data_IF_043729764095
#
_entry.id   IF_043729764095
#
_cell.length_a   1.000
_cell.length_b   1.000
_cell.length_c   1.000
_cell.angle_alpha   90.00
_cell.angle_beta   90.00
_cell.angle_gamma   90.00
#
_symmetry.space_group_name_H-M   'P 1'
#
loop_
_entity.id
_entity.type
_entity.pdbx_description
1 polymer ?
#
# COMPACT_ATOMS: atom_id res chain seq x y z
N UNK A 1 9.06 14.69 -3.55
CA UNK A 1 9.77 13.16 -3.67
C UNK A 1 8.68 12.66 -4.33
N UNK A 2 9.50 11.53 -5.09
CA UNK A 2 8.99 10.41 -5.67
C UNK A 2 8.95 9.29 -5.40
N UNK A 3 7.86 8.07 -5.05
CA UNK A 3 7.74 7.00 -4.37
C UNK A 3 7.08 6.27 -5.42
N UNK A 4 8.15 5.41 -5.90
CA UNK A 4 8.00 4.34 -6.79
C UNK A 4 7.70 2.74 -6.05
N UNK A 5 6.27 2.09 -6.81
CA UNK A 5 5.88 1.39 -5.93
C UNK A 5 5.35 0.56 -7.06
N UNK A 6 5.77 0.67 -8.07
CA UNK A 6 5.04 -0.34 -9.33
C UNK A 6 5.84 -1.39 -9.54
N UNK A 7 5.10 -2.70 -9.72
CA UNK A 7 5.58 -4.34 -9.42
C UNK A 7 6.04 -4.38 -7.96
N UNK A 8 5.48 -3.76 -7.12
CA UNK A 8 6.45 -3.79 -5.89
C UNK A 8 5.12 -4.68 -4.76
N UNK A 9 5.46 -5.95 -4.76
CA UNK A 9 4.59 -7.24 -4.00
C UNK A 9 4.35 -6.62 -2.36
N UNK A 10 5.11 -5.58 -1.65
CA UNK A 10 4.99 -5.25 -0.92
C UNK A 10 6.10 -5.82 -0.03
N UNK A 11 6.41 -6.33 1.71
CA UNK A 11 7.67 -6.86 2.38
C UNK A 11 7.38 -6.46 3.85
N UNK A 12 8.55 -6.18 4.35
CA UNK A 12 8.78 -5.85 5.64
C UNK A 12 8.01 -4.55 6.34
N UNK A 13 6.98 -4.52 7.96
CA UNK A 13 6.52 -3.72 8.43
C UNK A 13 7.42 -2.78 8.84
N UNK A 14 8.23 -3.23 9.24
CA UNK A 14 10.22 -2.46 9.78
C UNK A 14 10.42 -1.75 8.66
N UNK A 15 10.04 -2.16 7.41
CA UNK A 15 11.04 -1.41 6.37
C UNK A 15 10.20 -0.20 5.97
N UNK A 16 8.68 -0.28 6.07
CA UNK A 16 7.76 0.68 6.26
C UNK A 16 8.34 1.60 6.90
N UNK A 17 8.17 1.19 8.59
CA UNK A 17 8.56 2.08 9.34
C UNK A 17 9.91 2.88 9.31
N UNK A 18 11.38 2.25 8.45
CA UNK A 18 12.15 3.20 8.50
C UNK A 18 12.38 4.06 7.39
N UNK A 19 10.67 4.12 6.39
CA UNK A 19 10.46 4.95 5.62
C UNK A 19 9.82 6.15 5.92
N UNK A 20 8.19 5.75 6.70
CA UNK A 20 7.27 6.60 7.39
C UNK A 20 7.73 7.10 8.50
N UNK A 21 8.43 6.84 9.40
CA UNK A 21 8.96 7.29 10.85
C UNK A 21 9.40 9.05 10.26
N UNK A 22 10.00 9.12 8.60
CA UNK A 22 10.74 10.93 8.85
C UNK A 22 9.61 11.39 8.07
N UNK A 23 8.27 10.70 7.35
CA UNK A 23 7.40 11.43 6.44
C UNK A 23 6.49 11.97 7.12
N UNK A 24 5.91 11.10 7.98
CA UNK A 24 4.87 11.49 8.77
C UNK A 24 5.24 12.39 9.57
N UNK A 25 4.22 13.54 9.60
CA UNK A 25 4.11 14.89 10.77
C UNK A 25 2.88 15.11 11.26
N UNK A 26 2.07 13.55 11.45
CA UNK A 26 0.88 14.46 12.58
C UNK A 26 0.29 12.58 12.85
N UNK A 27 -0.02 12.23 13.68
CA UNK A 27 -0.72 11.23 14.17
C UNK A 27 -2.07 11.12 13.70
N UNK A 28 -2.33 9.87 13.15
CA UNK A 28 -3.15 9.70 12.33
C UNK A 28 -4.17 8.55 11.62
N UNK A 29 -5.30 8.16 11.60
CA UNK A 29 -5.62 6.74 11.08
C UNK A 29 -5.70 6.74 9.94
N UNK A 30 -4.87 5.54 9.48
CA UNK A 30 -4.57 5.57 7.76
C UNK A 30 -5.97 4.63 7.37
N UNK A 31 -6.29 3.28 8.30
CA UNK A 31 -6.82 2.68 7.63
C UNK A 31 -7.93 1.78 9.05
N UNK A 32 -8.60 1.18 8.51
CA UNK A 32 -9.78 0.27 9.40
C UNK A 32 -9.51 -1.05 9.10
N UNK A 33 -9.67 -2.09 9.93
CA UNK A 33 -9.02 -3.53 10.07
C UNK A 33 -10.27 -4.27 11.25
N UNK A 34 -11.12 -5.21 10.34
CA UNK A 34 -11.55 -6.17 10.98
C UNK A 34 -11.11 -7.70 10.86
N UNK A 35 -11.19 -8.47 12.05
CA UNK A 35 -10.73 -10.03 11.94
C UNK A 35 -12.36 -10.90 11.52
N UNK A 36 -11.83 -12.33 11.28
CA UNK A 36 -13.30 -13.16 11.51
C UNK A 36 -13.28 -13.31 12.89
N UNK A 37 -14.20 -13.48 13.72
CA UNK A 37 -14.01 -14.39 14.76
C UNK A 37 -14.18 -15.97 14.33
N UNK A 38 -13.49 -16.17 15.78
CA UNK A 38 -12.45 -17.95 15.73
C UNK A 38 -14.11 -18.59 15.55
N UNK A 39 -14.69 -18.50 16.78
CA UNK A 39 -16.20 -19.10 17.24
C UNK A 39 -17.19 -19.57 16.10
N UNK A 40 -17.36 -18.36 14.87
CA UNK A 40 -18.43 -18.04 14.35
C UNK A 40 -17.51 -18.07 12.82
N UNK A 41 -17.67 -18.48 12.07
CA UNK A 41 -17.47 -18.04 10.68
C UNK A 41 -18.15 -17.07 9.28
N UNK A 42 -19.29 -16.61 10.26
CA UNK A 42 -20.10 -15.76 9.85
C UNK A 42 -20.10 -14.40 10.22
N UNK A 43 -19.08 -14.40 11.62
CA UNK A 43 -18.79 -13.02 12.14
C UNK A 43 -18.08 -12.35 11.91
N UNK A 44 -17.52 -11.06 12.50
CA UNK A 44 -16.28 -10.21 12.12
C UNK A 44 -16.04 -9.23 13.58
N UNK A 45 -14.91 -9.08 14.05
CA UNK A 45 -15.08 -8.15 15.20
C UNK A 45 -15.88 -6.67 14.62
N UNK A 46 -15.72 -5.88 15.57
CA UNK A 46 -15.91 -4.35 14.48
C UNK A 46 -14.63 -4.22 14.16
N UNK A 47 -14.60 -3.04 13.53
CA UNK A 47 -13.64 -2.13 12.70
C UNK A 47 -12.92 -1.35 14.02
N UNK A 48 -11.37 -1.37 13.92
CA UNK A 48 -10.51 -1.60 15.15
C UNK A 48 -9.55 -0.26 13.88
N UNK A 49 -9.47 1.03 14.14
CA UNK A 49 -8.41 2.02 13.76
C UNK A 49 -6.93 1.23 13.96
N UNK A 50 -6.48 1.82 12.49
CA UNK A 50 -5.03 1.57 12.32
C UNK A 50 -4.29 2.97 12.26
N UNK A 51 -3.47 3.30 13.52
CA UNK A 51 -2.79 4.26 13.45
C UNK A 51 -1.67 4.43 13.19
N UNK A 52 -0.85 5.47 12.30
CA UNK A 52 0.52 5.59 12.63
C UNK A 52 0.61 6.92 13.75
N UNK A 53 1.87 6.53 14.31
CA UNK A 53 2.49 7.40 15.59
C UNK A 53 3.34 8.36 14.71
N UNK A 54 3.37 9.56 14.93
CA UNK A 54 4.61 10.40 14.88
C UNK A 54 6.03 10.35 15.94
N UNK A 55 6.90 9.89 14.85
CA UNK A 55 8.31 10.09 16.18
C UNK A 55 9.34 10.57 16.16
N UNK A 56 10.12 10.89 17.07
CA UNK A 56 11.25 11.50 16.96
C UNK A 56 12.04 12.16 15.25
N UNK A 57 11.75 10.69 15.00
CA UNK A 57 12.65 11.18 13.46
C UNK A 57 12.13 11.72 12.54
N UNK A 58 10.79 12.55 12.79
CA UNK A 58 9.93 12.91 12.14
C UNK A 58 10.61 14.35 11.52
N UNK A 59 10.66 14.55 10.39
CA UNK A 59 11.27 16.25 10.00
C UNK A 59 10.38 16.95 10.22
N UNK A 60 8.91 16.47 10.46
CA UNK A 60 8.55 17.77 10.93
C UNK A 60 7.77 18.77 9.90
N UNK A 61 7.72 18.24 9.07
CA UNK A 61 7.36 19.37 7.84
C UNK A 61 6.80 18.48 6.64
N UNK A 62 5.72 18.62 6.22
CA UNK A 62 5.35 18.44 4.86
C UNK A 62 5.94 18.54 3.37
N UNK A 63 6.12 17.27 3.21
CA UNK A 63 7.04 17.07 2.03
C UNK A 63 5.84 16.83 0.73
N UNK A 64 6.01 17.42 -0.43
CA UNK A 64 4.99 17.13 -1.34
C UNK A 64 5.15 15.65 -1.94
N UNK A 65 4.68 14.90 -2.35
CA UNK A 65 5.00 13.22 -2.22
C UNK A 65 4.13 12.88 -3.83
N UNK A 66 4.52 12.28 -4.47
CA UNK A 66 3.70 11.66 -5.53
C UNK A 66 3.71 10.18 -5.14
N UNK A 67 2.90 9.57 -5.44
CA UNK A 67 3.85 7.59 -5.21
C UNK A 67 3.02 7.06 -6.29
N UNK A 68 3.93 6.12 -6.95
CA UNK A 68 3.32 5.77 -8.38
C UNK A 68 2.84 4.12 -8.07
N UNK A 69 1.92 4.20 -8.47
CA UNK A 69 0.96 2.42 -8.06
C UNK A 69 1.05 1.74 -9.59
N UNK A 70 1.01 0.56 -9.36
CA UNK A 70 0.14 -0.60 -10.17
C UNK A 70 -0.78 -1.37 -9.98
N UNK A 71 -0.87 -2.57 -10.91
CA UNK A 71 -1.89 -3.22 -10.54
C UNK A 71 -0.71 -4.56 -9.74
N UNK A 72 0.20 -4.42 -9.19
CA UNK A 72 1.87 -5.57 -8.62
C UNK A 72 1.77 -4.71 -7.17
N UNK A 73 1.49 -3.52 -6.99
CA UNK A 73 1.65 -2.71 -5.59
C UNK A 73 0.58 -3.48 -4.96
N UNK A 74 1.25 -4.10 -3.60
CA UNK A 74 0.40 -5.18 -2.58
C UNK A 74 0.94 -4.74 -1.34
N UNK A 75 0.26 -5.41 -0.68
CA UNK A 75 0.22 -5.58 0.82
C UNK A 75 1.35 -4.41 1.23
N UNK A 76 2.63 -4.49 1.94
CA UNK A 76 3.17 -3.42 2.64
C UNK A 76 3.18 -1.86 1.82
N UNK A 77 3.49 -2.04 0.23
CA UNK A 77 3.65 -1.00 -0.52
C UNK A 77 2.24 -0.28 -0.43
N UNK A 78 0.75 -0.81 -0.12
CA UNK A 78 -0.35 -0.57 0.17
C UNK A 78 -0.75 0.58 1.29
N UNK A 79 0.04 -0.65 2.17
CA UNK A 79 -0.32 0.01 3.45
C UNK A 79 0.33 1.35 4.00
N UNK A 80 2.29 1.61 2.93
CA UNK A 80 2.98 2.40 3.04
C UNK A 80 2.20 3.58 2.43
N UNK A 81 1.16 3.23 1.48
CA UNK A 81 0.54 4.42 0.95
C UNK A 81 -0.40 5.01 1.79
N UNK A 82 -1.20 4.06 2.19
CA UNK A 82 -2.49 4.70 3.20
C UNK A 82 -1.77 5.79 4.12
N UNK A 83 -0.71 5.19 5.00
CA UNK A 83 -0.05 5.40 6.28
C UNK A 83 0.18 7.21 5.24
N UNK A 84 1.07 7.30 4.10
CA UNK A 84 1.36 8.43 3.64
C UNK A 84 0.28 9.54 3.12
N UNK A 85 -0.77 8.83 2.58
CA UNK A 85 -2.32 9.81 2.56
C UNK A 85 -2.59 9.83 3.86
N UNK A 86 -2.67 9.72 5.17
CA UNK A 86 -3.41 9.96 6.01
C UNK A 86 -2.80 11.55 6.15
N UNK A 87 -1.48 11.92 6.07
CA UNK A 87 -0.88 13.11 6.16
C UNK A 87 -1.45 14.17 5.60
N UNK A 88 -2.11 13.70 4.43
CA UNK A 88 -2.93 14.91 3.98
C UNK A 88 -2.77 15.27 2.73
N UNK A 89 -3.49 16.49 1.93
CA UNK A 89 -3.32 16.64 0.40
C UNK A 89 -2.05 16.73 -0.75
N UNK A 90 -1.02 17.18 0.26
CA UNK A 90 0.60 16.73 -0.52
C UNK A 90 1.07 15.79 -0.67
N UNK A 91 0.56 14.38 -0.30
CA UNK A 91 0.84 13.31 -1.08
C UNK A 91 -0.34 12.41 -1.60
N UNK A 92 0.47 12.63 -2.97
CA UNK A 92 -0.82 12.17 -4.52
C UNK A 92 -0.15 10.99 -4.94
N UNK A 93 -1.12 10.24 -5.19
CA UNK A 93 -0.94 9.29 -5.61
C UNK A 93 -0.96 8.97 -7.26
N UNK A 94 -0.75 8.18 -8.31
CA UNK A 94 -0.33 8.20 -9.80
C UNK A 94 -0.31 6.56 -9.99
N UNK A 95 -1.02 6.29 -11.22
CA UNK A 95 -1.05 5.39 -11.95
C UNK A 95 -2.37 4.64 -12.24
N UNK A 96 -2.41 3.42 -11.91
CA UNK A 96 -3.36 2.26 -11.43
C UNK A 96 -3.50 1.60 -10.29
N UNK A 97 -4.85 1.16 -10.17
CA UNK A 97 -5.02 0.73 -8.40
C UNK A 97 -4.33 -0.14 -8.68
N UNK A 98 -4.09 -0.46 -7.17
CA UNK A 98 -2.82 -1.34 -6.84
C UNK A 98 -3.35 -2.98 -6.48
N UNK A 99 -3.04 -4.00 -5.89
CA UNK A 99 -3.51 -4.96 -6.19
C UNK A 99 -4.55 -5.24 -4.89
N UNK A 100 -5.11 -4.84 -4.00
CA UNK A 100 -5.97 -5.07 -3.16
C UNK A 100 -5.32 -6.42 -2.42
N UNK A 101 -4.54 -6.07 -1.81
CA UNK A 101 -4.01 -7.69 -0.96
C UNK A 101 -3.43 -7.01 0.61
N UNK A 102 -4.10 -6.99 1.55
CA UNK A 102 -3.63 -5.68 2.73
C UNK A 102 -3.98 -6.49 3.98
N UNK A 103 -4.49 -7.81 3.60
CA UNK A 103 -4.63 -8.79 5.19
C UNK A 103 -2.82 -9.42 5.09
N UNK A 104 -2.47 -9.42 6.38
CA UNK A 104 -1.13 -10.05 6.39
C UNK A 104 -1.63 -11.10 6.85
N UNK A 105 -0.58 -11.71 5.77
CA UNK A 105 -0.41 -13.36 6.48
C UNK A 105 0.83 -13.82 7.19
N UNK A 106 0.52 -13.77 8.27
CA UNK A 106 1.44 -14.21 9.71
C UNK A 106 0.69 -15.32 10.49
N UNK A 107 1.94 -16.16 10.98
CA UNK A 107 1.32 -17.00 12.09
C UNK A 107 1.01 -16.12 13.67
N UNK A 108 1.83 -15.22 13.39
CA UNK A 108 1.67 -14.23 14.88
C UNK A 108 0.40 -13.60 14.86
N UNK A 109 -0.68 -14.01 15.46
CA UNK A 109 -1.93 -13.57 16.30
C UNK A 109 -1.84 -12.27 16.66
N UNK A 110 -0.57 -11.47 17.29
CA UNK A 110 -0.46 -10.60 17.88
C UNK A 110 -0.14 -8.97 17.35
N UNK A 111 0.00 -9.56 15.80
CA UNK A 111 0.70 -8.07 14.93
C UNK A 111 0.32 -8.09 14.02
N UNK A 112 -0.52 -9.17 13.60
CA UNK A 112 -1.09 -9.38 11.98
C UNK A 112 -2.72 -9.15 12.07
N UNK A 113 -3.39 -8.56 11.18
CA UNK A 113 -4.33 -8.70 10.61
C UNK A 113 -5.00 -9.87 10.56
N UNK A 114 -4.60 -11.08 10.89
CA UNK A 114 -4.78 -12.38 11.40
C UNK A 114 -5.03 -12.59 9.62
N UNK A 115 -4.08 -14.09 9.84
CA UNK A 115 -4.25 -14.75 8.46
C UNK A 115 -3.89 -16.22 9.09
N UNK A 116 -3.53 -17.27 8.10
CA UNK A 116 -3.02 -18.62 8.60
C UNK A 116 -2.38 -18.93 7.01
N UNK A 117 -0.97 -19.37 7.59
CA UNK A 117 -0.22 -20.38 6.45
C UNK A 117 -0.16 -21.62 7.38
N UNK A 118 -0.15 -22.54 6.19
CA UNK A 118 -0.18 -23.52 6.79
C UNK A 118 0.33 -24.90 5.67
N UNK A 119 1.47 -25.86 5.90
CA UNK A 119 1.21 -26.86 4.92
C UNK A 119 0.37 -27.93 4.84
N UNK A 120 -0.58 -28.24 4.15
CA UNK A 120 -1.07 -29.10 3.85
C UNK A 120 -0.80 -30.56 3.41
N UNK A 121 0.29 -30.01 2.35
CA UNK A 121 1.89 -31.66 2.90
C UNK A 121 3.08 -31.12 2.27
N UNK A 122 3.81 -31.60 2.08
CA UNK A 122 5.26 -31.43 2.08
C UNK A 122 5.53 -29.85 0.83
N UNK A 123 4.49 -30.24 0.27
CA UNK A 123 4.30 -29.30 -1.31
C UNK A 123 2.98 -28.43 -1.28
N UNK A 124 2.13 -28.37 -0.88
CA UNK A 124 1.17 -27.46 -0.75
C UNK A 124 1.16 -26.54 0.67
N UNK A 125 1.35 -25.38 0.26
CA UNK A 125 1.20 -24.45 1.06
C UNK A 125 0.12 -23.87 0.91
N UNK A 126 -0.66 -23.54 2.13
CA UNK A 126 -2.13 -22.76 2.20
C UNK A 126 -2.04 -21.42 3.01
N UNK A 127 -2.76 -20.40 1.85
CA UNK A 127 -2.34 -18.61 2.53
C UNK A 127 -4.01 -18.77 2.59
N UNK A 128 -4.37 -18.25 3.94
CA UNK A 128 -5.70 -17.59 4.27
C UNK A 128 -5.48 -16.37 5.49
N UNK A 129 -5.73 -15.24 4.69
CA UNK A 129 -6.27 -14.32 5.37
C UNK A 129 -7.54 -14.09 5.88
N UNK A 130 -7.79 -13.63 6.95
CA UNK A 130 -9.26 -13.55 7.95
C UNK A 130 -9.71 -12.02 8.19
N UNK A 131 -9.08 -11.22 7.80
CA UNK A 131 -9.11 -10.03 8.12
C UNK A 131 -9.70 -9.46 6.56
N UNK A 132 -10.45 -8.44 7.31
CA UNK A 132 -10.60 -7.19 6.00
C UNK A 132 -10.48 -5.58 6.45
N UNK A 133 -9.86 -4.90 5.22
CA UNK A 133 -9.06 -3.39 5.30
C UNK A 133 -9.87 -2.83 4.61
N UNK A 134 -10.42 -1.39 5.09
CA UNK A 134 -10.71 -0.24 4.71
C UNK A 134 -9.85 1.09 5.09
N UNK A 135 -10.04 1.69 3.86
CA UNK A 135 -9.19 3.40 4.31
C UNK A 135 -10.06 3.42 4.90
N UNK A 136 -9.38 5.10 5.37
CA UNK A 136 -9.88 6.19 6.33
C UNK A 136 -11.50 6.68 5.78
N UNK A 137 -11.69 6.54 4.58
CA UNK A 137 -12.66 7.12 3.87
C UNK A 137 -13.99 5.74 4.12
N UNK A 138 -13.76 4.82 4.21
CA UNK A 138 -14.59 3.47 4.58
C UNK A 138 -14.61 2.59 3.24
N UNK A 139 -13.73 2.91 2.14
CA UNK A 139 -13.73 2.02 1.13
C UNK A 139 -12.96 0.85 1.18
N UNK A 140 -13.47 -0.13 1.08
CA UNK A 140 -12.95 -1.51 1.04
C UNK A 140 -11.87 -1.97 0.30
N UNK A 141 -10.42 -2.64 0.16
CA UNK A 141 -9.74 -2.71 -0.23
C UNK A 141 -9.20 -3.98 -0.48
N UNK A 142 -9.09 -4.87 0.75
CA UNK A 142 -9.28 -6.58 0.06
C UNK A 142 -9.80 -6.72 -2.10
N UNK A 143 -9.27 -7.36 -2.67
CA UNK A 143 -9.54 -7.67 -3.88
C UNK A 143 -10.47 -6.51 -4.76
N UNK A 144 -10.04 -5.11 -4.03
CA UNK A 144 -10.02 -3.46 -4.86
C UNK A 144 -8.54 -3.24 -5.06
N UNK A 145 -8.36 -2.59 -4.17
CA UNK A 145 -6.62 -2.07 -4.23
C UNK A 145 -7.02 -0.23 -3.79
N UNK A 146 -6.23 0.49 -3.68
CA UNK A 146 -6.28 1.68 -3.89
C UNK A 146 -6.47 2.42 -5.47
N UNK A 147 -7.45 2.97 -5.57
CA UNK A 147 -7.19 3.91 -6.62
C UNK A 147 -6.71 4.91 -6.64
N UNK A 148 -6.38 5.32 -7.85
CA UNK A 148 -4.87 6.97 -7.79
C UNK A 148 -5.42 7.93 -7.64
N UNK A 149 -5.06 9.25 -7.23
CA UNK A 149 -5.83 10.37 -7.46
C UNK A 149 -5.84 10.53 -9.11
N UNK A 150 -4.62 9.97 -9.38
CA UNK A 150 -4.36 10.72 -11.11
C UNK A 150 -4.09 9.12 -11.84
N UNK A 151 -4.97 8.21 -12.82
CA UNK A 151 -5.10 7.43 -12.96
C UNK A 151 -4.35 7.80 -14.85
N UNK A 152 -3.50 6.81 -15.04
CA UNK A 152 -2.48 7.22 -16.44
C UNK A 152 -2.75 5.71 -17.09
N UNK A 153 -2.25 5.07 -18.33
CA UNK A 153 -2.80 4.24 -19.11
C UNK A 153 -1.27 3.33 -18.89
N UNK A 154 -1.45 2.07 -18.92
CA UNK A 154 -0.35 1.26 -18.56
C UNK A 154 0.55 1.53 -20.13
N UNK A 155 1.68 1.15 -19.80
CA UNK A 155 2.70 1.49 -20.74
C UNK A 155 2.99 0.17 -21.80
N UNK A 156 2.83 0.20 -22.52
CA UNK A 156 2.49 -0.52 -23.74
C UNK A 156 4.20 -1.11 -23.55
N UNK A 157 3.95 -2.57 -23.85
CA UNK A 157 5.12 -3.59 -24.06
C UNK A 157 6.73 -2.63 -24.65
N UNK A 158 6.61 -2.00 -25.72
CA UNK A 158 7.44 -1.28 -26.63
C UNK A 158 7.53 -0.05 -25.39
N UNK A 159 6.98 0.68 -25.12
CA UNK A 159 7.47 2.04 -24.11
C UNK A 159 8.49 1.05 -22.80
N UNK A 160 8.28 0.25 -22.00
CA UNK A 160 8.68 -0.25 -21.37
C UNK A 160 10.34 -1.01 -21.83
N UNK A 161 10.22 -1.39 -23.13
CA UNK A 161 11.17 -1.73 -23.73
C UNK A 161 12.49 -0.88 -23.92
N UNK A 162 11.88 0.19 -24.29
CA UNK A 162 12.66 1.25 -24.34
C UNK A 162 13.18 2.10 -23.25
N UNK A 163 12.39 1.86 -22.24
CA UNK A 163 13.00 1.96 -20.39
C UNK A 163 14.05 1.33 -20.52
N UNK A 164 13.78 0.02 -20.26
CA UNK A 164 14.86 -0.78 -20.28
C UNK A 164 16.47 -0.52 -20.83
N UNK A 165 16.36 -0.18 -21.91
CA UNK A 165 17.20 0.77 -22.73
C UNK A 165 17.67 1.88 -23.08
N UNK A 166 17.02 2.43 -21.92
CA UNK A 166 17.89 4.08 -21.84
C UNK A 166 17.36 4.62 -23.03
N UNK A 167 16.57 4.56 -23.73
CA UNK A 167 15.82 5.18 -24.93
C UNK A 167 15.85 6.40 -24.88
N UNK A 168 16.75 7.75 -25.06
CA UNK A 168 16.16 9.22 -24.72
C UNK A 168 14.82 9.27 -25.34
N UNK A 169 13.99 8.46 -26.34
CA UNK A 169 12.66 9.12 -26.89
C UNK A 169 11.64 8.15 -25.95
N UNK A 170 12.15 7.34 -24.72
CA UNK A 170 11.32 6.77 -23.49
C UNK A 170 9.94 7.45 -22.89
N UNK A 171 9.34 7.64 -22.84
CA UNK A 171 8.36 8.44 -21.99
C UNK A 171 7.39 7.30 -20.75
N UNK A 172 8.15 7.71 -19.25
CA UNK A 172 7.27 6.74 -18.14
C UNK A 172 6.08 7.97 -18.22
N UNK A 173 5.22 7.61 -18.04
CA UNK A 173 3.51 8.49 -18.35
C UNK A 173 3.38 9.12 -16.72
N UNK A 174 3.10 7.71 -16.18
CA UNK A 174 3.94 7.69 -14.39
C UNK A 174 4.88 8.74 -14.09
N UNK A 175 5.96 8.40 -14.19
CA UNK A 175 6.66 9.64 -13.88
C UNK A 175 6.13 11.17 -14.46
N UNK A 176 6.57 11.31 -15.29
CA UNK A 176 5.59 12.54 -16.16
C UNK A 176 4.51 12.84 -15.40
N UNK A 177 3.39 12.38 -15.07
CA UNK A 177 2.64 13.00 -14.37
C UNK A 177 2.47 13.10 -13.19
N UNK A 178 3.60 12.71 -12.47
CA UNK A 178 4.71 13.00 -10.68
C UNK A 178 5.19 14.59 -10.95
N UNK A 179 5.79 14.24 -11.76
CA UNK A 179 6.40 15.63 -12.12
C UNK A 179 5.31 16.57 -12.17
N UNK A 180 4.76 16.89 -13.15
CA UNK A 180 3.68 17.61 -13.16
C UNK A 180 2.70 17.99 -12.10
N UNK A 181 2.34 17.11 -11.07
CA UNK A 181 1.61 17.16 -9.86
C UNK A 181 2.23 17.86 -8.90
N UNK A 182 4.33 17.51 -9.15
CA UNK A 182 4.68 18.45 -7.73
C UNK A 182 5.32 19.56 -7.89
N UNK A 183 4.88 20.34 -9.20
CA UNK A 183 5.01 22.06 -9.90
C UNK A 183 4.24 22.45 -8.99
#
# INVERSE_FOLDING_TARGET
>A
LILDFRGNGGGSVIDTRLLTDYLITQTAVYAYVRKKEDNNPYSYTPWIPQKITVTSKSLGRNIPTAILLDNYSASMSEVTTLILKSQGDHVKTIGRNSYGAQAMLTSDNEASNGGWIGNVTSYLYFYMPFSLTKDAQGNLLESVGITPDYLTDEMTQEEKEKLYQNDPSAVDRGLKKAMEVLK
#
